data_IF_641256652255
#
_entry.id   IF_641256652255
#
_cell.length_a   1.000
_cell.length_b   1.000
_cell.length_c   1.000
_cell.angle_alpha   90.00
_cell.angle_beta   90.00
_cell.angle_gamma   90.00
#
_symmetry.space_group_name_H-M   'P 1'
#
loop_
_entity.id
_entity.type
_entity.pdbx_description
1 polymer ?
#
# COMPACT_ATOMS: atom_id res chain seq x y z
N UNK A 1 26.13 42.62 23.94
CA UNK A 1 24.65 42.61 23.69
C UNK A 1 24.50 42.43 22.42
N UNK A 2 25.60 42.35 21.36
CA UNK A 2 25.22 42.03 20.32
C UNK A 2 25.05 40.75 19.71
N UNK A 3 26.32 40.07 20.58
CA UNK A 3 26.05 38.28 20.83
C UNK A 3 25.26 37.68 20.93
N UNK A 4 24.41 38.02 22.06
CA UNK A 4 22.81 37.79 22.80
C UNK A 4 22.08 37.83 21.48
N UNK A 5 21.85 38.97 21.27
CA UNK A 5 20.94 39.46 19.35
C UNK A 5 21.32 38.40 18.58
N UNK A 6 22.19 38.25 18.13
CA UNK A 6 22.89 37.02 17.14
C UNK A 6 22.55 36.24 17.25
N UNK A 7 22.51 35.15 18.28
CA UNK A 7 22.12 33.87 18.87
C UNK A 7 20.76 33.82 19.23
N UNK A 8 19.90 35.10 19.30
CA UNK A 8 18.37 35.04 19.31
C UNK A 8 18.12 35.02 17.80
N UNK A 9 18.78 35.46 17.01
CA UNK A 9 18.19 35.78 15.57
C UNK A 9 18.55 34.40 14.85
N UNK A 10 19.70 33.78 15.53
CA UNK A 10 20.38 32.24 14.91
C UNK A 10 19.08 31.51 15.53
N UNK A 11 18.93 31.53 16.75
CA UNK A 11 17.64 30.39 17.31
C UNK A 11 16.23 30.45 16.37
N UNK A 12 15.74 31.53 16.26
CA UNK A 12 14.17 32.23 15.31
C UNK A 12 14.47 31.76 14.03
N UNK A 13 15.62 31.54 13.21
CA UNK A 13 15.79 31.36 11.60
C UNK A 13 15.86 29.65 12.07
N UNK A 14 16.63 28.97 12.84
CA UNK A 14 16.08 27.43 12.88
C UNK A 14 15.08 26.93 13.21
N UNK A 15 14.15 27.76 14.77
CA UNK A 15 12.90 27.56 14.63
C UNK A 15 12.18 27.29 13.30
N UNK A 16 12.23 28.61 12.51
CA UNK A 16 11.58 28.91 11.37
C UNK A 16 11.64 27.53 10.28
N UNK A 17 12.85 27.25 9.99
CA UNK A 17 13.27 25.94 9.70
C UNK A 17 12.60 24.74 9.72
N UNK A 18 12.91 24.57 11.15
CA UNK A 18 12.01 23.50 11.60
C UNK A 18 10.81 23.02 11.71
N UNK A 19 9.70 24.58 11.77
CA UNK A 19 8.28 24.54 11.57
C UNK A 19 8.09 24.17 9.94
N UNK A 20 9.32 24.81 8.86
CA UNK A 20 8.85 24.29 8.08
C UNK A 20 9.12 22.73 7.34
N UNK A 21 9.78 22.34 8.14
CA UNK A 21 10.23 21.17 7.90
C UNK A 21 9.27 19.94 8.19
N UNK A 22 8.24 20.24 9.67
CA UNK A 22 7.28 19.80 9.53
C UNK A 22 5.86 19.95 9.34
N UNK A 23 5.86 21.41 8.32
CA UNK A 23 4.95 21.42 7.63
C UNK A 23 4.99 20.48 6.15
N UNK A 24 6.22 20.41 5.58
CA UNK A 24 6.45 19.24 4.67
C UNK A 24 5.92 17.42 5.00
N UNK A 25 6.94 17.79 6.14
CA UNK A 25 6.75 16.13 6.05
C UNK A 25 5.01 16.20 6.37
N UNK A 26 4.49 16.90 7.47
CA UNK A 26 2.63 16.36 7.10
C UNK A 26 2.11 16.19 5.96
N UNK A 27 2.30 17.25 4.89
CA UNK A 27 1.80 17.33 3.72
C UNK A 27 2.32 16.19 2.85
N UNK A 28 3.96 15.69 3.32
CA UNK A 28 4.32 14.61 1.98
C UNK A 28 3.43 13.25 2.76
N UNK A 29 2.93 13.08 4.03
CA UNK A 29 2.22 11.93 4.80
C UNK A 29 0.75 11.97 3.88
N UNK A 30 0.36 13.48 3.91
CA UNK A 30 -1.11 13.29 3.38
C UNK A 30 -1.03 12.68 2.13
N UNK A 31 -0.01 13.26 0.79
CA UNK A 31 -0.11 12.71 -0.50
C UNK A 31 0.11 11.27 -0.05
N UNK A 32 1.42 10.26 0.88
CA UNK A 32 1.49 9.28 0.49
C UNK A 32 -0.02 8.70 1.05
N UNK A 33 -0.94 8.95 1.58
CA UNK A 33 -2.22 8.53 2.06
C UNK A 33 -3.39 8.74 0.93
N UNK A 34 -3.01 9.40 0.11
CA UNK A 34 -3.88 9.63 -1.24
C UNK A 34 -3.44 8.94 -1.89
N UNK A 35 -2.01 8.63 -2.11
CA UNK A 35 -1.88 7.79 -3.19
C UNK A 35 -1.43 6.20 -3.04
N UNK A 36 -1.85 6.19 -1.61
CA UNK A 36 -2.65 4.94 -1.01
C UNK A 36 -3.85 4.24 -1.29
N UNK A 37 -4.97 5.33 -1.17
CA UNK A 37 -6.22 4.90 -1.73
C UNK A 37 -6.77 4.90 -3.04
N UNK A 38 -5.98 6.08 -3.64
CA UNK A 38 -6.07 5.81 -4.82
C UNK A 38 -5.53 4.39 -5.67
N UNK A 39 -4.28 3.68 -5.64
CA UNK A 39 -3.56 2.44 -5.83
C UNK A 39 -4.43 1.38 -5.28
N UNK A 40 -5.59 1.73 -4.57
CA UNK A 40 -6.12 0.66 -3.68
C UNK A 40 -7.59 0.93 -4.70
N UNK A 41 -8.02 1.94 -4.95
CA UNK A 41 -9.30 2.05 -5.75
C UNK A 41 -9.07 1.91 -7.42
N UNK A 42 -7.51 2.12 -7.83
CA UNK A 42 -7.32 1.21 -9.01
C UNK A 42 -7.25 -0.45 -9.47
N UNK A 43 -6.49 -0.40 -8.41
CA UNK A 43 -6.33 -2.51 -7.80
C UNK A 43 -8.07 -2.76 -8.40
N UNK A 44 -8.96 -2.18 -7.24
CA UNK A 44 -10.36 -2.86 -7.26
C UNK A 44 -11.42 -2.46 -8.56
N UNK A 45 -10.78 -1.52 -9.65
CA UNK A 45 -11.27 -1.54 -10.69
C UNK A 45 -11.47 -2.76 -11.89
N UNK A 46 -10.34 -3.61 -11.83
CA UNK A 46 -10.33 -4.12 -12.94
C UNK A 46 -11.02 -5.70 -12.28
N UNK A 47 -12.17 -5.69 -11.33
CA UNK A 47 -13.08 -6.46 -10.93
C UNK A 47 -14.86 -5.83 -10.74
N UNK A 48 -15.45 -7.21 -11.56
CA UNK A 48 -16.96 -6.91 -11.55
C UNK A 48 -16.91 -6.94 -10.46
N UNK A 49 -18.33 -5.95 -9.63
CA UNK A 49 -19.23 -6.09 -8.30
C UNK A 49 -19.09 -7.56 -7.48
N UNK A 50 -19.64 -8.45 -8.41
CA UNK A 50 -19.48 -9.62 -7.73
C UNK A 50 -17.82 -10.07 -7.60
N UNK A 51 -16.81 -10.23 -8.13
CA UNK A 51 -15.43 -10.22 -8.16
C UNK A 51 -14.89 -9.24 -6.99
N UNK A 52 -15.36 -8.08 -6.66
CA UNK A 52 -14.88 -7.11 -5.34
C UNK A 52 -15.39 -7.85 -4.30
N UNK A 53 -16.60 -8.06 -4.23
CA UNK A 53 -17.07 -8.92 -3.35
C UNK A 53 -16.68 -9.76 -2.52
N UNK A 54 -16.06 -11.10 -3.64
CA UNK A 54 -15.58 -11.87 -3.26
C UNK A 54 -13.92 -11.64 -2.18
N UNK A 55 -13.18 -10.27 -3.48
CA UNK A 55 -12.22 -10.24 -2.99
C UNK A 55 -11.70 -9.41 -1.61
N UNK A 56 -12.99 -8.56 -1.53
CA UNK A 56 -13.37 -7.94 0.00
C UNK A 56 -13.06 -9.00 1.00
N UNK A 57 -14.43 -10.11 0.78
CA UNK A 57 -14.02 -11.16 1.94
C UNK A 57 -12.84 -12.21 2.32
N UNK A 58 -12.02 -11.91 0.69
CA UNK A 58 -10.96 -12.91 0.68
C UNK A 58 -9.74 -12.11 1.66
N UNK A 59 -9.86 -10.53 2.04
CA UNK A 59 -9.14 -9.96 2.75
C UNK A 59 -9.51 -9.95 4.25
N UNK A 60 -10.39 -10.39 4.15
CA UNK A 60 -10.74 -10.91 5.56
C UNK A 60 -10.47 -11.79 6.00
N UNK A 61 -10.04 -12.83 5.31
CA UNK A 61 -9.77 -14.00 5.30
C UNK A 61 -10.91 -15.11 5.48
N UNK A 62 -11.94 -15.04 4.71
CA UNK A 62 -13.20 -15.87 5.10
C UNK A 62 -12.85 -17.29 4.18
N UNK A 63 -12.87 -18.36 4.06
CA UNK A 63 -12.80 -19.47 3.40
C UNK A 63 -13.75 -19.30 2.17
N UNK A 64 -13.98 -20.23 1.06
CA UNK A 64 -14.61 -20.63 0.04
C UNK A 64 -16.02 -20.51 0.57
N UNK A 65 -16.73 -21.44 1.90
CA UNK A 65 -17.72 -21.71 2.71
C UNK A 65 -18.16 -21.08 3.30
N UNK A 66 -17.99 -19.66 4.00
CA UNK A 66 -17.97 -19.33 4.53
C UNK A 66 -18.49 -17.71 3.29
N UNK A 67 -17.56 -17.69 2.64
CA UNK A 67 -17.92 -16.71 1.42
C UNK A 67 -19.34 -17.30 0.89
N UNK A 68 -19.39 -18.12 0.42
CA UNK A 68 -20.88 -18.34 -0.07
C UNK A 68 -22.02 -18.59 0.66
N UNK A 69 -22.01 -18.93 2.28
CA UNK A 69 -22.64 -18.25 3.30
C UNK A 69 -23.27 -16.79 2.91
N UNK A 70 -22.14 -16.15 3.09
CA UNK A 70 -22.19 -14.68 3.35
C UNK A 70 -22.83 -14.10 1.64
N UNK A 71 -22.17 -14.20 0.96
CA UNK A 71 -23.17 -13.55 -0.23
C UNK A 71 -24.42 -14.23 -0.61
N UNK A 72 -24.76 -15.64 -0.09
CA UNK A 72 -26.11 -16.50 -0.50
C UNK A 72 -25.73 -16.72 -2.09
N UNK A 73 -24.31 -17.71 -1.90
CA UNK A 73 -23.93 -17.81 -3.24
C UNK A 73 -23.44 -18.93 -3.36
N UNK A 74 -23.97 -19.71 -4.71
CA UNK A 74 -23.36 -21.37 -4.74
C UNK A 74 -21.56 -21.65 -4.13
N UNK A 75 -20.89 -22.62 -3.74
CA UNK A 75 -19.91 -22.90 -4.04
C UNK A 75 -19.29 -22.79 -5.02
N UNK A 76 -19.21 -23.64 -6.36
CA UNK A 76 -19.27 -23.60 -7.46
C UNK A 76 -19.12 -21.92 -8.47
N UNK A 77 -19.90 -21.26 -7.34
CA UNK A 77 -19.87 -19.71 -8.70
C UNK A 77 -18.76 -18.99 -6.99
N UNK A 78 -18.40 -19.38 -6.10
CA UNK A 78 -17.14 -18.78 -6.23
C UNK A 78 -15.88 -19.08 -6.24
N UNK A 79 -15.97 -20.75 -6.26
CA UNK A 79 -14.83 -21.02 -6.67
C UNK A 79 -14.50 -20.00 -8.39
N UNK A 80 -15.47 -20.06 -8.91
CA UNK A 80 -15.72 -19.51 -10.46
C UNK A 80 -14.78 -17.86 -10.26
N UNK A 81 -15.51 -17.23 -9.32
CA UNK A 81 -15.03 -15.91 -9.33
C UNK A 81 -14.03 -15.49 -8.77
N UNK A 82 -13.18 -16.56 -8.15
CA UNK A 82 -12.04 -16.55 -7.39
C UNK A 82 -11.05 -16.93 -8.17
N UNK A 83 -11.25 -18.04 -9.28
CA UNK A 83 -10.13 -18.18 -10.54
C UNK A 83 -10.74 -17.08 -11.58
N UNK A 84 -11.41 -16.31 -11.01
CA UNK A 84 -11.50 -15.02 -12.38
C UNK A 84 -10.75 -13.90 -11.68
N UNK A 85 -10.68 -13.72 -10.34
CA UNK A 85 -10.10 -12.72 -9.74
C UNK A 85 -8.38 -13.41 -9.92
N UNK A 86 -8.12 -14.11 -9.80
CA UNK A 86 -6.60 -14.96 -10.34
C UNK A 86 -6.10 -14.67 -11.60
N UNK A 87 -6.86 -15.10 -11.96
CA UNK A 87 -6.51 -14.33 -13.84
C UNK A 87 -6.38 -13.33 -14.26
N UNK A 88 -6.86 -12.11 -13.87
CA UNK A 88 -6.83 -10.72 -13.98
C UNK A 88 -5.45 -10.30 -13.11
N UNK A 89 -5.29 -10.86 -11.97
CA UNK A 89 -3.94 -10.29 -11.36
C UNK A 89 -3.02 -11.77 -11.75
N UNK A 90 -3.13 -12.08 -12.37
CA UNK A 90 -2.17 -13.13 -13.02
C UNK A 90 -1.63 -13.77 -11.69
N UNK A 91 -2.09 -14.24 -11.21
CA UNK A 91 -1.66 -15.15 -9.56
C UNK A 91 -1.78 -16.44 -9.92
N UNK A 92 -1.76 -17.52 -9.02
CA UNK A 92 -2.03 -18.54 -8.74
C UNK A 92 -3.03 -19.50 -7.49
N UNK A 93 -3.47 -18.26 -6.81
CA UNK A 93 -4.39 -18.47 -6.15
C UNK A 93 -5.08 -17.35 -5.09
N UNK A 94 -6.31 -17.00 -4.63
CA UNK A 94 -6.69 -16.18 -3.84
C UNK A 94 -5.23 -15.56 -2.98
N UNK A 95 -4.64 -16.53 -2.22
CA UNK A 95 -3.85 -15.95 -1.19
C UNK A 95 -2.54 -15.14 -1.83
N UNK A 96 -2.01 -15.32 -2.92
CA UNK A 96 -1.17 -14.23 -3.79
C UNK A 96 -1.67 -12.82 -4.37
N UNK A 97 -3.52 -12.90 -4.44
CA UNK A 97 -4.27 -11.95 -4.79
C UNK A 97 -4.30 -10.92 -3.57
N UNK A 98 -4.25 -11.77 -2.65
CA UNK A 98 -4.43 -10.87 -1.40
C UNK A 98 -3.11 -10.36 -0.88
N UNK A 99 -2.27 -10.83 -1.39
CA UNK A 99 -0.65 -10.50 -0.73
C UNK A 99 -0.37 -9.16 -2.11
N UNK A 100 -0.26 -9.30 -3.41
CA UNK A 100 -0.43 -8.34 -4.41
C UNK A 100 -0.99 -7.28 -3.72
N UNK A 101 -2.46 -7.19 -3.38
CA UNK A 101 -3.32 -6.44 -2.95
C UNK A 101 -2.24 -5.47 -1.90
N UNK A 102 -1.93 -6.24 -0.78
CA UNK A 102 -1.17 -5.93 0.80
C UNK A 102 0.12 -5.05 0.28
N UNK A 103 0.53 -5.69 -0.93
CA UNK A 103 2.13 -5.38 -1.32
C UNK A 103 2.24 -3.76 -2.33
N UNK A 104 0.72 -3.13 -2.08
CA UNK A 104 0.85 -1.77 -3.22
C UNK A 104 1.37 -0.77 -2.03
N UNK A 105 1.14 -1.11 -0.76
CA UNK A 105 1.68 0.03 0.34
C UNK A 105 2.73 0.01 0.66
N UNK A 106 3.80 -1.24 -0.04
CA UNK A 106 5.24 -1.58 -0.02
C UNK A 106 5.96 -0.11 -1.03
N UNK A 107 7.05 0.33 -0.23
CA UNK A 107 7.96 1.56 -0.58
C UNK A 107 8.67 0.96 -1.20
N UNK A 108 9.16 1.68 -2.92
CA UNK A 108 9.98 1.31 -3.76
C UNK A 108 11.06 1.45 -3.09
N UNK A 109 11.49 1.78 -2.35
CA UNK A 109 12.71 2.65 -1.80
C UNK A 109 13.02 0.66 -1.19
N UNK A 110 12.49 -0.13 -0.83
CA UNK A 110 12.49 -1.44 -0.54
C UNK A 110 13.33 -2.06 -1.39
N UNK A 111 12.67 -2.15 -2.68
CA UNK A 111 13.32 -2.63 -3.36
C UNK A 111 14.68 -2.44 -4.06
N UNK A 112 14.84 -1.48 -3.83
CA UNK A 112 16.46 -0.89 -3.99
C UNK A 112 17.45 -0.66 -3.36
N UNK A 113 16.41 -0.67 -2.23
CA UNK A 113 17.89 -1.60 -0.92
C UNK A 113 18.13 -2.42 -0.98
N UNK A 114 17.32 -3.56 -1.10
CA UNK A 114 17.23 -5.33 -1.37
C UNK A 114 18.46 -5.82 -2.28
N UNK A 115 18.08 -4.69 -3.42
CA UNK A 115 19.05 -4.99 -4.82
C UNK A 115 20.30 -4.61 -4.95
N UNK A 116 20.69 -3.44 -4.62
CA UNK A 116 21.81 -2.82 -4.44
C UNK A 116 23.05 -3.08 -3.84
N UNK A 117 22.83 -3.72 -2.25
CA UNK A 117 24.27 -4.29 -1.48
C UNK A 117 24.05 -5.74 -2.29
N UNK A 118 23.12 -6.58 -3.06
CA UNK A 118 23.61 -7.58 -3.03
C UNK A 118 24.11 -7.67 -4.15
N UNK A 119 24.23 -6.90 -4.88
CA UNK A 119 24.66 -6.83 -6.69
C UNK A 119 26.37 -6.52 -5.80
N UNK A 120 26.24 -5.22 -5.38
CA UNK A 120 28.09 -4.92 -4.60
C UNK A 120 28.45 -5.74 -4.04
N UNK A 121 27.99 -7.27 -3.20
CA UNK A 121 28.33 -8.59 -2.72
C UNK A 121 28.78 -9.13 -3.27
N UNK A 122 27.91 -9.54 -4.63
CA UNK A 122 28.63 -10.38 -5.87
C UNK A 122 29.69 -10.17 -6.53
N UNK A 123 29.61 -9.01 -6.97
CA UNK A 123 30.76 -7.91 -7.50
C UNK A 123 32.23 -8.43 -6.84
N UNK A 124 31.89 -8.57 -5.76
CA UNK A 124 33.61 -8.32 -4.80
C UNK A 124 33.62 -9.47 -4.44
#
# INVERSE_FOLDING_TARGET
>A
MEKAEKLLIGIENVLGMANELFDEVARLKQVEEECKILKEKLFLTQFTRSEKEVFELALDGLSSSKMAEWLFKERSTISQQRKDICKKLNVKNIKEAVQKFKNLHEKPQQEIHQESPQKLVNIS
#
